data_IF_947420049798
#
_entry.id   IF_947420049798
#
_cell.length_a   1.000
_cell.length_b   1.000
_cell.length_c   1.000
_cell.angle_alpha   90.00
_cell.angle_beta   90.00
_cell.angle_gamma   90.00
#
_symmetry.space_group_name_H-M   'P 1'
#
loop_
_entity.id
_entity.type
_entity.pdbx_description
1 polymer ?
#
# COMPACT_ATOMS: atom_id res chain seq x y z
N UNK A 1 -25.63 16.46 -10.45
CA UNK A 1 -24.50 16.60 -9.83
C UNK A 1 -22.82 16.27 -10.76
N UNK A 2 -21.82 17.01 -11.14
CA UNK A 2 -21.39 16.62 -12.11
C UNK A 2 -20.41 15.93 -11.26
N UNK A 3 -19.82 14.47 -11.81
CA UNK A 3 -18.51 13.66 -11.89
C UNK A 3 -17.50 14.55 -11.56
N UNK A 4 -16.84 14.12 -10.26
CA UNK A 4 -15.36 15.02 -10.34
C UNK A 4 -14.36 13.89 -11.11
N UNK A 5 -13.93 14.97 -12.13
CA UNK A 5 -12.96 13.83 -13.15
C UNK A 5 -11.79 12.84 -11.89
N UNK A 6 -11.57 12.35 -12.38
CA UNK A 6 -10.46 10.94 -11.90
C UNK A 6 -9.05 11.61 -11.81
N UNK A 7 -8.52 11.32 -11.18
CA UNK A 7 -7.05 11.62 -10.92
C UNK A 7 -6.19 11.33 -12.11
N UNK A 8 -6.55 9.93 -12.60
CA UNK A 8 -5.78 9.86 -13.94
C UNK A 8 -6.40 10.68 -15.46
N UNK A 9 -7.47 11.03 -15.52
CA UNK A 9 -8.10 11.62 -16.45
C UNK A 9 -7.27 13.25 -16.55
N UNK A 10 -7.19 13.27 -15.12
CA UNK A 10 -5.78 15.21 -15.06
C UNK A 10 -4.43 15.04 -15.49
N UNK A 11 -4.29 13.67 -15.17
CA UNK A 11 -2.97 13.42 -15.46
C UNK A 11 -2.72 13.56 -17.62
N UNK A 12 -3.90 12.82 -17.64
CA UNK A 12 -3.66 12.40 -19.27
C UNK A 12 -3.87 13.72 -20.13
N UNK A 13 -4.66 14.71 -19.51
CA UNK A 13 -4.85 15.91 -20.06
C UNK A 13 -3.25 16.55 -19.69
N UNK A 14 -2.91 16.70 -18.92
CA UNK A 14 -1.57 17.43 -18.98
C UNK A 14 -0.15 16.58 -19.75
N UNK A 15 -0.32 15.46 -20.03
CA UNK A 15 0.35 14.78 -20.77
C UNK A 15 0.17 14.93 -22.37
N UNK A 16 -1.45 15.42 -23.02
CA UNK A 16 -1.22 16.06 -23.84
C UNK A 16 -1.37 17.37 -24.16
N UNK A 17 -1.50 18.24 -23.18
CA UNK A 17 -0.79 19.41 -23.22
C UNK A 17 0.61 19.77 -23.23
N UNK A 18 1.18 19.17 -22.48
CA UNK A 18 2.78 18.96 -22.56
C UNK A 18 3.98 18.31 -23.82
N UNK A 19 2.98 17.14 -24.12
CA UNK A 19 3.58 16.30 -24.66
C UNK A 19 4.48 17.09 -26.75
N UNK A 20 3.34 18.17 -26.96
CA UNK A 20 4.16 18.95 -28.12
C UNK A 20 5.46 19.89 -27.54
N UNK A 21 5.67 20.12 -26.60
CA UNK A 21 6.83 20.81 -26.06
C UNK A 21 8.12 19.40 -25.74
N UNK A 22 7.71 18.64 -25.79
CA UNK A 22 8.75 17.54 -25.27
C UNK A 22 9.89 17.22 -26.59
N UNK A 23 11.15 17.72 -26.00
CA UNK A 23 12.54 17.41 -27.33
C UNK A 23 12.59 19.20 -27.51
N UNK A 24 11.94 19.74 -27.42
CA UNK A 24 12.61 21.62 -27.63
C UNK A 24 13.34 21.94 -26.02
N UNK A 25 14.43 22.46 -26.87
CA UNK A 25 15.65 22.90 -26.12
C UNK A 25 15.13 24.13 -25.24
N UNK A 26 14.23 24.66 -25.47
CA UNK A 26 13.57 25.87 -24.57
C UNK A 26 11.95 25.61 -25.44
N UNK A 27 11.37 26.22 -24.09
CA UNK A 27 9.83 25.86 -24.16
C UNK A 27 9.63 27.09 -22.96
N UNK A 28 8.88 28.07 -24.02
CA UNK A 28 8.19 29.52 -23.24
C UNK A 28 6.96 29.44 -23.41
N UNK A 29 6.61 29.89 -22.09
CA UNK A 29 4.81 30.02 -21.57
C UNK A 29 4.44 31.65 -21.22
N UNK A 30 3.68 31.84 -21.44
CA UNK A 30 3.26 32.80 -20.50
C UNK A 30 2.92 32.37 -19.54
N UNK A 31 3.24 33.76 -18.47
CA UNK A 31 3.19 33.28 -16.73
C UNK A 31 2.51 32.75 -16.54
N UNK A 32 0.86 32.92 -16.48
CA UNK A 32 -0.79 32.45 -16.15
C UNK A 32 -0.69 31.00 -16.45
N UNK A 33 0.00 30.36 -17.73
CA UNK A 33 0.09 29.37 -17.86
C UNK A 33 0.38 28.19 -17.40
N UNK A 34 2.03 29.04 -17.17
CA UNK A 34 3.18 28.18 -16.50
C UNK A 34 2.24 27.97 -14.49
N UNK A 35 1.93 29.30 -14.18
CA UNK A 35 1.51 28.90 -13.02
C UNK A 35 0.23 27.84 -12.60
N UNK A 36 -0.23 27.73 -13.61
CA UNK A 36 -1.44 26.45 -13.56
C UNK A 36 -0.58 25.71 -14.28
N UNK A 37 0.70 25.55 -14.63
CA UNK A 37 1.08 24.02 -14.64
C UNK A 37 1.59 23.70 -13.10
N UNK A 38 2.71 24.28 -13.19
CA UNK A 38 2.88 24.13 -11.41
C UNK A 38 1.58 24.16 -10.86
N UNK A 39 0.85 24.87 -10.36
CA UNK A 39 -0.56 23.95 -9.41
C UNK A 39 -0.92 22.88 -9.82
N UNK A 40 -0.82 22.61 -11.11
CA UNK A 40 -1.43 20.81 -11.80
C UNK A 40 -0.35 19.46 -11.27
N UNK A 41 1.12 20.43 -11.59
CA UNK A 41 2.20 19.37 -11.08
C UNK A 41 2.46 19.18 -9.40
N UNK A 42 1.84 20.05 -8.73
CA UNK A 42 1.88 19.94 -6.87
C UNK A 42 0.50 19.70 -6.91
N UNK A 43 -0.32 18.74 -7.52
CA UNK A 43 -1.65 18.35 -7.22
C UNK A 43 -1.47 17.11 -7.56
N UNK A 44 -0.67 16.60 -8.98
CA UNK A 44 0.05 15.24 -8.88
C UNK A 44 0.92 14.75 -7.79
N UNK A 45 1.60 15.33 -7.37
CA UNK A 45 2.67 15.31 -6.06
C UNK A 45 2.22 14.62 -4.83
N UNK A 46 0.70 15.70 -4.68
CA UNK A 46 0.75 15.41 -3.74
C UNK A 46 -0.79 13.73 -3.79
N UNK A 47 -1.37 13.45 -4.96
CA UNK A 47 -1.53 12.52 -5.15
C UNK A 47 -0.51 11.13 -5.11
N UNK A 48 0.76 11.24 -5.86
CA UNK A 48 1.17 10.12 -5.68
C UNK A 48 1.94 9.63 -4.49
N UNK A 49 1.95 11.12 -3.40
CA UNK A 49 2.48 11.30 -1.86
C UNK A 49 0.98 9.76 -1.07
N UNK A 50 -0.18 10.24 -1.85
CA UNK A 50 -1.12 9.33 -1.42
C UNK A 50 -1.32 8.31 -1.41
N UNK A 51 -0.97 7.76 -2.39
CA UNK A 51 -0.83 6.32 -3.05
C UNK A 51 0.45 5.34 -2.32
N UNK A 52 1.28 6.21 -2.90
CA UNK A 52 2.57 5.68 -2.35
C UNK A 52 2.78 5.41 -0.21
N UNK A 53 1.89 5.93 0.50
CA UNK A 53 1.40 5.59 1.83
C UNK A 53 0.13 4.30 1.55
N UNK A 54 -0.60 5.02 0.34
CA UNK A 54 -1.40 3.55 0.65
C UNK A 54 -1.15 2.17 0.52
N UNK A 55 -0.65 2.25 -0.75
CA UNK A 55 0.79 0.89 -1.01
C UNK A 55 1.14 0.36 0.05
N UNK A 56 2.33 1.17 0.48
CA UNK A 56 2.98 1.26 2.33
C UNK A 56 2.34 0.53 3.03
N UNK A 57 0.81 0.99 3.43
CA UNK A 57 0.38 0.57 4.35
C UNK A 57 -0.14 -0.83 4.32
N UNK A 58 -0.57 -1.20 2.58
CA UNK A 58 -1.33 -2.52 2.42
C UNK A 58 -0.18 -3.76 2.33
N UNK A 59 1.12 -3.35 1.74
CA UNK A 59 2.51 -4.48 2.17
C UNK A 59 2.67 -4.60 3.29
N UNK A 60 2.65 -3.67 4.19
CA UNK A 60 2.45 -3.84 5.92
C UNK A 60 1.87 -4.94 6.39
N UNK A 61 0.16 -4.68 5.85
CA UNK A 61 -0.54 -5.37 6.23
C UNK A 61 -0.62 -6.62 5.79
N UNK A 62 -0.59 -6.87 4.66
CA UNK A 62 -0.11 -8.47 3.97
C UNK A 62 1.33 -9.41 4.56
N UNK A 63 2.21 -8.23 4.70
CA UNK A 63 3.47 -9.08 6.07
C UNK A 63 2.97 -9.18 7.49
N UNK A 64 2.36 -8.70 7.64
CA UNK A 64 1.53 -8.85 8.92
C UNK A 64 0.46 -9.80 8.81
N UNK A 65 -0.14 -9.87 8.02
CA UNK A 65 -1.18 -11.44 7.91
C UNK A 65 0.01 -12.75 7.54
N UNK A 66 0.70 -12.76 6.80
CA UNK A 66 1.48 -14.05 6.63
C UNK A 66 2.54 -14.14 7.77
N UNK A 67 3.44 -13.13 8.63
CA UNK A 67 3.58 -13.50 9.54
C UNK A 67 2.97 -14.03 10.72
N UNK A 68 1.52 -13.68 10.91
CA UNK A 68 0.82 -14.22 11.53
C UNK A 68 0.83 -15.79 12.03
N UNK A 69 0.46 -16.31 10.83
CA UNK A 69 -0.10 -17.53 9.98
C UNK A 69 1.17 -18.38 10.29
N UNK A 70 2.84 -17.71 9.95
CA UNK A 70 3.84 -18.59 10.52
C UNK A 70 3.91 -18.63 12.00
N UNK A 71 3.60 -17.08 12.61
CA UNK A 71 3.58 -18.21 14.06
C UNK A 71 2.92 -18.65 14.54
N UNK A 72 1.52 -18.91 14.10
CA UNK A 72 0.66 -19.08 14.57
C UNK A 72 0.99 -21.36 14.56
N UNK A 73 1.41 -21.55 13.28
CA UNK A 73 1.81 -22.63 12.52
C UNK A 73 3.25 -23.15 13.61
N UNK A 74 4.06 -22.13 14.04
CA UNK A 74 5.16 -22.71 14.93
C UNK A 74 4.74 -22.87 16.59
N UNK A 75 3.54 -21.80 16.88
CA UNK A 75 2.88 -22.17 17.77
C UNK A 75 2.12 -23.51 17.90
N UNK A 76 1.49 -23.82 17.00
CA UNK A 76 1.06 -25.32 16.63
C UNK A 76 1.79 -26.51 16.98
N UNK A 77 3.06 -26.40 15.89
CA UNK A 77 3.78 -27.44 15.89
C UNK A 77 4.76 -27.65 17.45
N UNK A 78 4.82 -26.31 18.49
CA UNK A 78 5.81 -26.62 19.53
C UNK A 78 4.46 -27.19 20.68
N UNK A 79 3.42 -27.15 20.27
CA UNK A 79 2.37 -27.49 20.63
C UNK A 79 2.49 -29.25 20.73
N UNK A 80 2.20 -29.59 19.28
CA UNK A 80 1.98 -31.15 19.21
C UNK A 80 3.75 -31.70 19.79
N UNK A 81 4.40 -30.78 19.75
CA UNK A 81 5.91 -31.26 20.68
C UNK A 81 6.08 -31.05 22.20
N UNK A 82 5.36 -30.34 22.39
CA UNK A 82 4.87 -30.30 23.84
C UNK A 82 3.87 -31.45 24.65
N UNK A 83 3.04 -31.98 23.66
CA UNK A 83 2.07 -32.73 23.75
C UNK A 83 2.33 -34.16 23.79
N UNK A 84 3.45 -34.38 23.02
CA UNK A 84 4.05 -35.86 23.12
C UNK A 84 4.73 -35.65 24.22
N UNK A 85 4.75 -36.75 25.33
CA UNK A 85 5.94 -36.62 26.25
C UNK A 85 6.24 -38.53 25.66
N UNK A 86 7.67 -38.28 26.10
CA UNK A 86 8.71 -39.53 25.93
C UNK A 86 8.05 -40.90 25.94
N UNK A 87 7.11 -41.17 26.18
CA UNK A 87 6.74 -42.41 26.49
C UNK A 87 5.34 -42.25 25.33
N UNK A 88 5.38 -41.50 24.52
CA UNK A 88 4.33 -41.79 23.81
C UNK A 88 3.00 -41.08 23.95
N UNK A 89 2.95 -40.53 25.36
CA UNK A 89 1.18 -39.84 25.84
C UNK A 89 1.61 -38.88 25.55
N UNK A 90 -0.08 -38.30 24.92
CA UNK A 90 -0.45 -37.36 24.80
C UNK A 90 -0.44 -36.19 25.98
N UNK A 91 0.00 -35.22 26.43
CA UNK A 91 -0.36 -34.17 27.50
C UNK A 91 -1.10 -33.49 26.78
N UNK A 92 -2.34 -33.14 27.56
CA UNK A 92 -3.64 -32.09 27.23
C UNK A 92 -3.08 -31.02 28.47
N UNK A 93 -3.01 -30.13 28.15
CA UNK A 93 -2.62 -28.75 29.29
C UNK A 93 -3.90 -28.65 29.56
N UNK A 94 -3.93 -29.02 31.08
CA UNK A 94 -5.80 -28.36 31.29
C UNK A 94 -5.63 -26.39 31.92
N UNK A 95 -6.25 -26.15 30.82
CA UNK A 95 -6.37 -24.50 31.40
C UNK A 95 -7.52 -23.87 32.09
N UNK A 96 -8.00 -25.32 33.25
CA UNK A 96 -8.93 -24.11 34.24
C UNK A 96 -10.35 -23.82 33.66
N UNK A 97 -11.09 -24.25 32.65
CA UNK A 97 -12.76 -23.47 32.60
C UNK A 97 -13.06 -23.96 33.71
N UNK A 98 -13.12 -22.78 34.78
CA UNK A 98 -14.06 -23.09 35.78
C UNK A 98 -15.65 -23.42 35.19
N UNK A 99 -16.41 -23.88 35.47
CA UNK A 99 -17.36 -24.53 35.38
C UNK A 99 -18.94 -23.07 35.84
#
# INVERSE_FOLDING_TARGET
>A
MAARPLPSEHLDALVRELSPHCGGDEVSFPGADFDKLVERLATIRKMVAVTEREVGALRLAEVARSGRVIVENLATEHLQHMAEDADGKIVRPDFGRKG
#
